data_IF_114000844262
#
_entry.id   IF_114000844262
#
_cell.length_a   1.000
_cell.length_b   1.000
_cell.length_c   1.000
_cell.angle_alpha   90.00
_cell.angle_beta   90.00
_cell.angle_gamma   90.00
#
_symmetry.space_group_name_H-M   'P 1'
#
loop_
_entity.id
_entity.type
_entity.pdbx_description
1 polymer ?
#
# COMPACT_ATOMS: atom_id res chain seq x y z
N UNK A 1 -24.78 -5.66 -29.25
CA UNK A 1 -24.38 -6.63 -28.76
C UNK A 1 -22.72 -7.10 -27.97
N UNK A 2 -21.88 -7.54 -28.54
CA UNK A 2 -20.55 -8.00 -28.65
C UNK A 2 -20.27 -6.47 -27.25
N UNK A 3 -20.28 -5.64 -27.66
CA UNK A 3 -19.64 -4.60 -26.60
C UNK A 3 -20.25 -4.39 -25.23
N UNK A 4 -21.41 -5.04 -25.30
CA UNK A 4 -22.28 -4.72 -23.99
C UNK A 4 -21.86 -6.48 -23.23
N UNK A 5 -22.44 -7.38 -24.22
CA UNK A 5 -21.56 -8.87 -23.06
C UNK A 5 -20.12 -8.49 -22.85
N UNK A 6 -19.03 -7.53 -23.48
CA UNK A 6 -17.69 -7.16 -22.45
C UNK A 6 -18.13 -6.15 -21.33
N UNK A 7 -18.86 -5.11 -21.67
CA UNK A 7 -19.19 -4.59 -20.52
C UNK A 7 -20.05 -5.49 -19.46
N UNK A 8 -20.53 -6.30 -19.39
CA UNK A 8 -20.92 -7.24 -18.78
C UNK A 8 -20.55 -8.19 -17.67
N UNK A 9 -19.26 -9.02 -18.38
CA UNK A 9 -18.12 -9.67 -18.12
C UNK A 9 -17.32 -8.62 -17.16
N UNK A 10 -17.31 -7.57 -17.66
CA UNK A 10 -15.83 -6.46 -16.99
C UNK A 10 -16.85 -6.67 -15.45
N UNK A 11 -18.05 -6.19 -15.22
CA UNK A 11 -18.88 -6.08 -14.17
C UNK A 11 -18.51 -7.19 -13.29
N UNK A 12 -18.99 -8.53 -14.07
CA UNK A 12 -18.95 -10.17 -13.62
C UNK A 12 -17.26 -10.28 -12.75
N UNK A 13 -16.47 -9.77 -13.68
CA UNK A 13 -14.37 -9.76 -13.00
C UNK A 13 -14.59 -9.04 -11.95
N UNK A 14 -15.39 -7.68 -11.91
CA UNK A 14 -14.99 -6.77 -10.95
C UNK A 14 -15.75 -7.46 -9.44
N UNK A 15 -16.99 -7.96 -9.66
CA UNK A 15 -17.55 -8.34 -8.38
C UNK A 15 -16.91 -9.44 -7.90
N UNK A 16 -15.99 -10.30 -8.58
CA UNK A 16 -15.26 -11.57 -7.90
C UNK A 16 -14.21 -10.93 -7.36
N UNK A 17 -13.29 -9.92 -8.03
CA UNK A 17 -12.47 -9.63 -7.35
C UNK A 17 -12.68 -8.86 -6.00
N UNK A 18 -13.96 -8.43 -6.08
CA UNK A 18 -14.02 -7.88 -4.69
C UNK A 18 -14.37 -8.73 -3.52
N UNK A 19 -14.94 -10.18 -4.24
CA UNK A 19 -15.60 -11.18 -3.05
C UNK A 19 -14.14 -11.48 -2.52
N UNK A 20 -13.37 -11.67 -3.96
CA UNK A 20 -11.89 -12.31 -3.02
C UNK A 20 -11.43 -11.75 -1.96
N UNK A 21 -11.12 -10.25 -2.41
CA UNK A 21 -10.86 -9.23 -1.62
C UNK A 21 -11.36 -8.91 0.04
N UNK A 22 -12.32 -9.08 -0.05
CA UNK A 22 -12.81 -9.47 1.31
C UNK A 22 -12.41 -10.82 1.87
N UNK A 23 -12.43 -11.72 1.31
CA UNK A 23 -12.10 -12.96 1.45
C UNK A 23 -10.68 -13.08 2.03
N UNK A 24 -9.53 -12.05 1.52
CA UNK A 24 -8.14 -12.38 1.47
C UNK A 24 -7.75 -11.04 2.63
N UNK A 25 -8.78 -10.31 3.16
CA UNK A 25 -8.95 -9.10 4.04
C UNK A 25 -8.70 -10.19 5.47
N UNK A 26 -9.97 -11.33 5.40
CA UNK A 26 -10.06 -11.65 6.39
C UNK A 26 -8.72 -12.92 7.05
N UNK A 27 -8.31 -13.43 6.12
CA UNK A 27 -7.38 -13.87 5.78
C UNK A 27 -6.30 -13.41 6.63
N UNK A 28 -5.77 -12.05 5.93
CA UNK A 28 -4.72 -11.13 6.51
C UNK A 28 -5.03 -10.58 7.42
N UNK A 29 -5.74 -10.25 8.08
CA UNK A 29 -6.10 -9.76 9.67
C UNK A 29 -6.08 -11.35 10.64
N UNK A 30 -6.53 -12.27 10.22
CA UNK A 30 -6.44 -13.33 11.14
C UNK A 30 -4.63 -13.93 11.19
N UNK A 31 -3.87 -13.64 10.28
CA UNK A 31 -2.23 -14.10 9.71
C UNK A 31 -1.69 -12.88 10.51
N UNK A 32 -1.93 -11.84 10.50
CA UNK A 32 -0.96 -10.75 10.81
C UNK A 32 -1.21 -10.30 12.99
N UNK A 33 -2.90 -10.96 13.13
CA UNK A 33 -2.89 -11.38 14.34
C UNK A 33 -2.17 -12.05 14.96
N UNK A 34 -1.84 -13.01 14.05
CA UNK A 34 -1.23 -14.90 14.98
C UNK A 34 0.74 -14.02 15.10
N UNK A 35 1.26 -13.30 14.07
CA UNK A 35 1.90 -12.90 13.61
C UNK A 35 2.37 -11.99 14.73
N UNK A 36 1.92 -10.35 15.04
CA UNK A 36 1.97 -10.31 16.16
C UNK A 36 2.03 -10.76 17.09
N UNK A 37 1.52 -11.75 17.87
CA UNK A 37 1.34 -12.09 19.14
C UNK A 37 2.99 -13.50 19.11
N UNK A 38 3.62 -13.53 18.29
CA UNK A 38 4.67 -14.49 17.58
C UNK A 38 5.33 -13.65 17.75
N UNK A 39 5.66 -12.26 17.29
CA UNK A 39 6.45 -11.24 17.13
C UNK A 39 6.53 -10.55 18.74
N UNK A 40 5.64 -10.15 19.56
CA UNK A 40 5.92 -9.88 20.74
C UNK A 40 6.43 -10.58 21.97
N UNK A 41 6.93 -11.78 21.70
CA UNK A 41 7.61 -12.45 22.83
C UNK A 41 9.03 -12.50 22.23
N UNK A 42 9.84 -11.68 20.99
CA UNK A 42 11.07 -11.57 21.12
C UNK A 42 11.52 -10.14 21.01
N UNK A 43 12.54 -9.80 22.13
CA UNK A 43 13.27 -8.56 21.61
C UNK A 43 14.20 -8.17 20.62
N UNK A 44 14.07 -6.81 20.29
CA UNK A 44 15.15 -6.33 19.55
C UNK A 44 16.56 -6.50 19.38
N UNK A 45 16.55 -7.08 20.71
CA UNK A 45 17.90 -7.58 21.32
C UNK A 45 19.15 -8.68 20.99
N UNK A 46 17.76 -9.47 20.54
CA UNK A 46 17.92 -11.23 20.60
C UNK A 46 18.19 -11.62 19.41
N UNK A 47 19.55 -12.37 18.95
CA UNK A 47 19.18 -13.66 17.80
C UNK A 47 17.75 -14.01 17.30
N UNK A 48 17.83 -13.17 16.09
CA UNK A 48 16.05 -13.37 15.68
C UNK A 48 16.28 -15.11 15.17
N UNK A 49 15.28 -15.72 15.57
CA UNK A 49 14.84 -17.14 15.38
C UNK A 49 14.37 -17.33 13.94
N UNK A 50 15.43 -18.52 13.17
CA UNK A 50 14.62 -19.27 12.02
C UNK A 50 13.65 -20.61 12.14
N UNK A 51 12.67 -20.69 11.71
CA UNK A 51 11.49 -21.99 11.87
C UNK A 51 11.25 -22.85 11.09
N UNK A 52 11.92 -23.52 10.56
CA UNK A 52 11.79 -24.96 9.69
C UNK A 52 10.73 -25.66 9.74
N UNK A 53 9.86 -25.40 8.60
CA UNK A 53 8.38 -25.95 8.77
C UNK A 53 8.66 -27.37 7.87
N UNK A 54 9.01 -28.27 7.78
CA UNK A 54 9.58 -29.49 7.10
C UNK A 54 7.93 -30.14 6.25
N UNK A 55 7.10 -30.64 7.39
CA UNK A 55 5.44 -30.25 6.59
C UNK A 55 4.72 -29.79 5.78
N UNK A 56 5.37 -28.45 5.51
CA UNK A 56 5.15 -27.66 4.73
C UNK A 56 6.25 -26.79 3.80
N UNK A 57 7.22 -27.84 3.80
CA UNK A 57 8.37 -27.47 3.08
C UNK A 57 8.71 -25.40 3.07
N UNK A 58 8.60 -25.12 4.11
CA UNK A 58 8.84 -24.06 4.08
C UNK A 58 9.19 -23.35 5.47
N UNK A 59 10.10 -22.14 5.30
CA UNK A 59 11.23 -21.54 6.53
C UNK A 59 10.53 -20.36 6.40
N UNK A 60 10.59 -19.98 7.92
CA UNK A 60 9.55 -18.47 8.50
C UNK A 60 11.15 -17.88 9.22
N UNK A 61 11.09 -17.01 8.99
CA UNK A 61 12.67 -16.21 10.05
C UNK A 61 11.76 -14.83 10.33
N UNK A 62 11.97 -14.33 11.52
CA UNK A 62 12.06 -13.11 12.03
C UNK A 62 13.10 -12.11 11.74
N UNK A 63 12.25 -10.71 11.10
CA UNK A 63 13.34 -9.91 10.20
C UNK A 63 13.08 -8.63 11.15
N UNK A 64 14.01 -8.08 11.71
CA UNK A 64 13.68 -6.13 11.95
C UNK A 64 13.84 -5.67 10.36
N UNK A 65 12.71 -4.99 9.93
CA UNK A 65 12.65 -4.41 8.94
C UNK A 65 12.21 -2.77 9.31
N UNK A 66 13.47 -1.60 8.76
CA UNK A 66 13.54 -0.10 9.14
C UNK A 66 12.19 0.27 8.21
N UNK A 67 11.48 0.99 8.63
CA UNK A 67 10.37 1.72 7.85
C UNK A 67 11.01 3.33 7.62
N UNK A 68 10.70 3.76 6.53
CA UNK A 68 11.49 5.03 6.28
C UNK A 68 10.24 5.87 6.57
N UNK A 69 10.10 7.24 6.61
CA UNK A 69 9.15 7.92 6.22
C UNK A 69 8.60 8.26 4.51
N UNK A 70 7.39 7.87 4.22
CA UNK A 70 7.24 8.59 3.21
C UNK A 70 7.86 9.61 2.36
N UNK A 71 7.88 10.41 1.19
CA UNK A 71 8.01 11.27 0.61
C UNK A 71 7.33 11.91 0.37
N UNK A 72 6.07 12.43 1.36
CA UNK A 72 5.38 13.14 1.10
C UNK A 72 5.02 14.90 0.80
N UNK A 73 3.96 15.36 0.56
CA UNK A 73 4.84 16.70 0.66
C UNK A 73 5.13 17.47 1.21
N UNK A 74 4.16 16.96 2.48
CA UNK A 74 5.06 17.89 4.44
C UNK A 74 6.15 17.83 4.47
N UNK A 75 6.79 16.17 4.64
CA UNK A 75 8.11 15.66 4.26
C UNK A 75 8.79 16.69 3.55
N UNK A 76 8.74 16.71 2.29
CA UNK A 76 9.59 17.82 1.29
C UNK A 76 9.82 19.40 1.56
N UNK A 77 8.21 19.46 2.24
CA UNK A 77 8.18 21.22 2.64
C UNK A 77 8.91 21.62 4.09
N UNK A 78 9.24 20.36 5.21
CA UNK A 78 10.21 20.69 5.77
C UNK A 78 11.53 20.17 5.32
N UNK A 79 11.89 19.27 4.49
CA UNK A 79 13.30 19.27 4.15
C UNK A 79 13.29 20.44 3.73
N UNK A 80 13.13 21.03 2.54
CA UNK A 80 13.27 22.57 2.08
C UNK A 80 13.19 23.38 2.82
N UNK A 81 11.90 23.50 3.57
CA UNK A 81 12.05 24.77 5.24
C UNK A 81 13.90 24.63 5.56
N UNK A 82 13.92 23.54 5.89
CA UNK A 82 15.58 23.11 7.01
C UNK A 82 16.86 24.00 5.88
N UNK A 83 16.32 23.74 4.81
CA UNK A 83 17.78 23.23 3.59
C UNK A 83 17.73 24.77 3.18
N UNK A 84 16.58 25.48 2.84
CA UNK A 84 16.59 27.17 2.37
C UNK A 84 16.25 28.34 3.35
N UNK A 85 16.03 27.66 4.75
CA UNK A 85 16.14 28.54 5.66
C UNK A 85 14.47 29.59 5.48
N UNK A 86 13.73 29.33 4.62
CA UNK A 86 12.33 29.44 4.53
C UNK A 86 11.65 28.41 4.03
N UNK A 87 10.42 29.00 4.60
CA UNK A 87 8.58 28.03 4.59
C UNK A 87 8.34 28.35 3.20
N UNK A 88 8.67 30.02 2.75
CA UNK A 88 7.87 30.15 1.60
C UNK A 88 8.77 30.00 0.57
N UNK A 89 10.06 30.04 0.67
CA UNK A 89 10.87 29.33 -0.98
C UNK A 89 10.56 28.01 -1.20
N UNK A 90 10.26 27.22 0.18
CA UNK A 90 10.35 25.67 0.28
C UNK A 90 8.92 25.07 -0.52
N UNK A 91 7.76 26.84 -0.49
CA UNK A 91 6.41 25.97 -0.80
C UNK A 91 6.71 26.55 -2.46
N UNK A 92 7.15 27.75 -3.27
CA UNK A 92 7.09 27.76 -4.63
C UNK A 92 8.23 26.70 -4.98
N UNK A 93 9.18 26.34 -4.57
CA UNK A 93 9.60 24.87 -5.27
C UNK A 93 8.39 23.80 -4.99
N UNK A 94 7.80 23.36 -4.03
CA UNK A 94 6.84 22.69 -4.02
C UNK A 94 5.94 22.77 -5.89
N UNK A 95 5.71 23.97 -5.40
CA UNK A 95 4.44 24.34 -6.67
C UNK A 95 4.76 24.42 -7.89
N UNK A 96 6.18 25.05 -8.02
CA UNK A 96 7.01 24.85 -9.21
C UNK A 96 7.10 22.97 -9.68
N UNK A 97 7.36 21.99 -8.61
CA UNK A 97 7.42 20.85 -9.12
C UNK A 97 6.14 20.32 -9.17
N UNK A 98 4.96 20.51 -9.07
CA UNK A 98 4.08 20.35 -9.41
C UNK A 98 3.33 20.73 -11.06
N UNK A 99 4.13 21.72 -10.99
CA UNK A 99 3.41 22.47 -12.57
C UNK A 99 4.88 21.81 -13.72
N UNK A 100 5.80 21.25 -13.26
CA UNK A 100 6.60 20.80 -14.31
C UNK A 100 6.03 19.49 -14.33
N UNK A 101 5.25 18.59 -13.90
CA UNK A 101 4.63 17.26 -13.74
C UNK A 101 4.19 17.23 -15.06
N UNK A 102 3.92 16.30 -16.08
CA UNK A 102 3.79 15.70 -16.86
C UNK A 102 2.35 15.14 -16.30
N UNK A 103 1.19 15.26 -17.08
CA UNK A 103 -0.09 14.74 -17.10
C UNK A 103 -0.31 13.99 -18.15
N UNK A 104 -0.80 12.77 -17.73
CA UNK A 104 -1.05 11.50 -18.88
C UNK A 104 -2.89 11.61 -18.42
N UNK A 105 -3.66 12.19 -19.56
CA UNK A 105 -4.89 11.36 -19.15
C UNK A 105 -5.26 9.77 -19.45
N UNK A 106 -5.79 8.66 -19.10
CA UNK A 106 -6.34 7.92 -19.69
C UNK A 106 -7.95 7.40 -19.20
N UNK A 107 -8.70 7.09 -19.70
CA UNK A 107 -9.94 6.30 -20.18
C UNK A 107 -10.02 5.29 -19.30
N UNK A 108 -10.42 5.43 -18.10
CA UNK A 108 -11.00 4.02 -17.38
C UNK A 108 -12.36 4.08 -16.96
N UNK A 109 -12.31 2.56 -16.74
CA UNK A 109 -13.92 2.04 -16.43
C UNK A 109 -14.12 2.45 -14.84
N UNK A 110 -15.16 3.36 -14.50
CA UNK A 110 -15.35 3.58 -13.14
C UNK A 110 -16.78 2.94 -12.82
N UNK A 111 -17.02 1.99 -12.13
CA UNK A 111 -18.28 1.12 -11.26
C UNK A 111 -19.03 2.19 -10.66
N UNK A 112 -20.47 3.03 -10.34
CA UNK A 112 -20.71 3.34 -9.62
C UNK A 112 -22.31 2.70 -8.98
N UNK A 113 -23.09 2.64 -8.04
CA UNK A 113 -24.36 2.14 -7.52
C UNK A 113 -25.27 3.04 -7.80
N UNK A 114 -26.29 2.81 -8.86
CA UNK A 114 -27.29 3.80 -9.18
C UNK A 114 -28.48 4.53 -7.87
N UNK A 115 -28.44 3.84 -6.73
CA UNK A 115 -28.93 3.92 -5.63
C UNK A 115 -28.33 3.19 -4.07
N UNK A 116 -27.98 4.22 -3.28
CA UNK A 116 -27.15 3.65 -1.82
C UNK A 116 -28.11 2.91 -1.24
#
# INVERSE_FOLDING_TARGET
MENEQKIIQWVQYDNKIKEYNEKCKKLREERDKIGSTVIEKFNTDDSLPTYHITGLNTSLSIQKINSYENYTNKFYKDCFTKFLGSEDKASELIEFMKKERKMESKLTLKRSYLMD
#
